data_IF_584544216655
#
_entry.id   IF_584544216655
#
_cell.length_a   1.000
_cell.length_b   1.000
_cell.length_c   1.000
_cell.angle_alpha   90.00
_cell.angle_beta   90.00
_cell.angle_gamma   90.00
#
_symmetry.space_group_name_H-M   'P 1'
#
loop_
_entity.id
_entity.type
_entity.pdbx_description
1 polymer ?
#
# COMPACT_ATOMS: atom_id res chain seq x y z
N UNK A 1 -7.30 -22.21 -5.17
CA UNK A 1 -7.25 -20.91 -5.53
C UNK A 1 -6.07 -20.19 -4.57
N UNK A 2 -5.93 -19.15 -4.96
CA UNK A 2 -4.54 -18.94 -3.87
C UNK A 2 -4.88 -18.06 -3.01
N UNK A 3 -4.66 -18.48 -1.74
CA UNK A 3 -5.29 -17.11 -0.71
C UNK A 3 -4.48 -15.89 -0.74
N UNK A 4 -5.45 -15.07 0.24
CA UNK A 4 -4.48 -13.65 -0.34
C UNK A 4 -3.68 -13.90 1.39
N UNK A 5 -2.46 -12.45 0.43
CA UNK A 5 -1.20 -12.02 1.92
C UNK A 5 -1.95 -12.41 3.09
N UNK A 6 -3.03 -11.30 3.35
CA UNK A 6 -4.00 -10.79 4.54
C UNK A 6 -3.83 -12.26 4.84
N UNK A 7 -4.79 -12.81 4.33
CA UNK A 7 -5.05 -14.41 5.11
C UNK A 7 -3.70 -15.40 5.66
N UNK A 8 -2.54 -15.24 4.61
CA UNK A 8 -1.38 -16.56 4.97
C UNK A 8 -0.83 -15.23 5.78
N UNK A 9 -0.61 -14.23 5.90
CA UNK A 9 0.80 -13.59 5.93
C UNK A 9 0.73 -13.59 7.79
N UNK A 10 1.19 -14.32 9.03
CA UNK A 10 0.73 -13.57 9.62
C UNK A 10 1.35 -12.29 10.49
N UNK A 11 2.17 -11.52 10.11
CA UNK A 11 2.62 -10.64 9.95
C UNK A 11 1.62 -9.27 9.22
N UNK A 12 1.00 -9.61 8.73
CA UNK A 12 0.00 -8.59 7.73
C UNK A 12 -1.34 -8.62 8.50
N UNK A 13 -1.65 -9.36 9.39
CA UNK A 13 -3.14 -9.56 10.11
C UNK A 13 -3.52 -8.60 11.10
N UNK A 14 -1.81 -7.87 11.67
CA UNK A 14 -2.21 -6.84 12.90
C UNK A 14 -2.17 -5.57 11.92
N UNK A 15 -3.28 -4.65 11.70
CA UNK A 15 -3.33 -3.84 11.09
C UNK A 15 -2.41 -2.52 11.54
N UNK A 16 -2.18 -2.12 12.51
CA UNK A 16 -1.42 -1.40 13.19
C UNK A 16 -0.05 -1.75 13.20
N UNK A 17 0.83 -2.95 13.03
CA UNK A 17 1.88 -3.40 12.90
C UNK A 17 2.31 -3.08 11.17
N UNK A 18 1.13 -3.39 10.32
CA UNK A 18 1.14 -3.59 8.85
C UNK A 18 1.45 -2.09 8.71
N UNK A 19 0.80 -1.18 9.11
CA UNK A 19 0.47 0.43 8.98
C UNK A 19 1.72 1.23 9.27
N UNK A 20 2.27 0.54 10.93
CA UNK A 20 3.80 0.88 11.20
C UNK A 20 4.75 0.63 9.88
N UNK A 21 5.14 -0.70 9.21
CA UNK A 21 6.01 -1.19 8.90
C UNK A 21 6.03 -1.16 7.29
N UNK A 22 4.90 -0.53 6.76
CA UNK A 22 4.66 0.52 5.66
C UNK A 22 5.07 1.52 5.84
N UNK A 23 4.75 2.66 7.20
CA UNK A 23 5.15 3.76 6.94
C UNK A 23 6.98 3.72 7.26
N UNK A 24 7.52 2.94 7.63
CA UNK A 24 8.59 2.88 7.94
C UNK A 24 9.69 2.46 6.30
N UNK A 25 9.07 1.55 5.57
CA UNK A 25 9.19 1.33 4.14
C UNK A 25 9.26 1.93 3.04
N UNK A 26 8.43 3.30 3.76
CA UNK A 26 7.96 4.20 2.45
C UNK A 26 8.98 5.71 2.99
N UNK A 27 9.11 5.75 4.31
CA UNK A 27 10.34 6.76 5.01
C UNK A 27 11.41 6.44 4.70
N UNK A 28 11.93 5.19 4.40
CA UNK A 28 13.24 4.36 3.92
C UNK A 28 13.20 4.89 2.35
N UNK A 29 12.48 4.49 1.56
CA UNK A 29 12.29 4.37 0.54
C UNK A 29 12.65 6.30 -0.25
N UNK A 30 11.92 6.71 0.09
CA UNK A 30 11.88 8.44 0.21
C UNK A 30 12.92 9.00 0.62
N UNK A 31 13.85 8.72 1.85
CA UNK A 31 14.87 9.03 2.35
C UNK A 31 15.81 9.39 1.13
N UNK A 32 15.82 7.96 0.77
CA UNK A 32 16.78 7.66 -0.16
C UNK A 32 16.81 8.72 -1.64
N UNK A 33 15.52 8.81 -1.99
CA UNK A 33 15.27 9.96 -3.00
C UNK A 33 15.56 11.29 -2.19
N UNK A 34 15.63 11.72 -1.55
CA UNK A 34 15.79 13.32 -0.62
C UNK A 34 14.36 13.45 -0.28
N UNK A 35 13.40 12.63 -0.34
CA UNK A 35 11.74 13.31 0.16
C UNK A 35 11.82 12.83 1.62
N UNK A 36 11.56 13.84 2.32
CA UNK A 36 11.21 13.81 3.87
C UNK A 36 10.16 13.99 4.41
N UNK A 37 9.28 13.28 4.53
CA UNK A 37 8.09 13.09 4.94
C UNK A 37 7.71 13.85 6.42
N UNK A 38 6.85 14.68 6.28
CA UNK A 38 6.84 15.71 7.64
C UNK A 38 5.67 14.26 8.75
N UNK A 39 5.79 14.65 10.31
CA UNK A 39 4.97 13.97 10.66
C UNK A 39 3.81 13.67 10.72
N UNK A 40 3.19 15.61 10.48
CA UNK A 40 1.65 15.55 10.01
C UNK A 40 1.00 15.08 8.76
N UNK A 41 1.87 14.22 8.24
CA UNK A 41 1.53 14.01 6.78
C UNK A 41 1.63 12.60 6.99
N UNK A 42 1.92 12.16 7.96
CA UNK A 42 1.75 9.88 8.58
C UNK A 42 0.39 9.77 7.98
N UNK A 43 -0.57 10.70 8.36
CA UNK A 43 -1.88 10.27 8.46
C UNK A 43 -2.45 9.71 6.44
N UNK A 44 -1.84 10.69 5.63
CA UNK A 44 -2.09 10.84 4.31
C UNK A 44 -1.45 9.84 3.52
N UNK A 45 -0.86 8.66 3.72
CA UNK A 45 -1.02 7.51 3.20
C UNK A 45 -2.63 6.75 3.26
N UNK A 46 -3.20 7.62 1.70
CA UNK A 46 -4.35 6.90 1.66
C UNK A 46 -4.24 5.51 1.37
N UNK A 47 -4.76 4.33 2.01
CA UNK A 47 -4.67 3.02 1.77
C UNK A 47 -6.05 2.61 0.67
N UNK A 48 -5.83 3.61 -0.44
CA UNK A 48 -7.06 3.92 -1.51
C UNK A 48 -6.43 2.68 -2.35
N UNK A 49 -6.90 1.70 -2.82
CA UNK A 49 -6.35 1.22 -3.82
C UNK A 49 -5.71 1.37 -5.20
N UNK A 50 -4.39 1.72 -5.48
CA UNK A 50 -4.40 2.26 -6.77
C UNK A 50 -4.86 1.70 -7.95
N UNK A 51 -5.80 2.53 -8.09
CA UNK A 51 -6.82 2.51 -9.63
C UNK A 51 -6.13 1.39 -10.87
N UNK A 52 -4.65 1.69 -11.10
CA UNK A 52 -3.76 1.04 -11.42
C UNK A 52 -4.13 -0.82 -11.74
N UNK A 53 -4.93 -1.36 -10.18
CA UNK A 53 -5.10 -2.64 -10.29
C UNK A 53 -5.95 -2.84 -11.23
N UNK A 54 -7.79 -1.96 -11.53
CA UNK A 54 -8.63 -1.56 -12.49
C UNK A 54 -8.30 -2.29 -14.23
N UNK A 55 -7.91 -3.30 -14.50
CA UNK A 55 -8.10 -3.59 -15.81
C UNK A 55 -9.69 -3.47 -16.37
N UNK A 56 -10.39 -1.95 -16.54
CA UNK A 56 -11.15 -1.88 -17.58
C UNK A 56 -10.85 -2.70 -18.43
N UNK A 57 -11.37 -3.89 -18.57
CA UNK A 57 -11.23 -4.55 -20.28
C UNK A 57 -13.15 -3.82 -20.75
N UNK A 58 -11.82 -3.19 -21.65
CA UNK A 58 -12.87 -2.34 -22.71
C UNK A 58 -13.16 -3.48 -23.62
N UNK A 59 -14.90 -4.18 -23.36
CA UNK A 59 -15.47 -4.93 -24.07
C UNK A 59 -16.00 -3.93 -24.87
N UNK A 60 -14.77 -3.56 -25.89
CA UNK A 60 -15.82 -3.34 -27.60
C UNK A 60 -16.27 -4.63 -28.18
N UNK A 61 -17.66 -4.20 -27.84
CA UNK A 61 -19.05 -4.72 -28.86
C UNK A 61 -19.01 -4.65 -29.97
N UNK A 62 -18.70 -4.85 -30.86
CA UNK A 62 -19.44 -5.04 -32.45
C UNK A 62 -20.18 -4.66 -32.40
#
# INVERSE_FOLDING_TARGET
MKKSLLETNPYLKNPEQRKRLLRRSLVSSFAVEGIYLQEETGGAVKEDAPVFTVRTRSTSAR
#
